data_IF_593552987690
#
_entry.id   IF_593552987690
#
_cell.length_a   1.000
_cell.length_b   1.000
_cell.length_c   1.000
_cell.angle_alpha   90.00
_cell.angle_beta   90.00
_cell.angle_gamma   90.00
#
_symmetry.space_group_name_H-M   'P 1'
#
loop_
_entity.id
_entity.type
_entity.pdbx_description
1 polymer ?
#
# COMPACT_ATOMS: atom_id res chain seq x y z
N UNK A 1 -67.53 27.65 12.74
CA UNK A 1 -66.27 27.57 11.82
C UNK A 1 -65.38 27.19 12.75
N UNK A 2 -65.11 25.63 12.34
CA UNK A 2 -64.04 24.82 13.27
C UNK A 2 -62.82 24.58 12.31
N UNK A 3 -61.63 24.77 13.04
CA UNK A 3 -60.24 25.08 12.30
C UNK A 3 -59.58 24.38 12.51
N UNK A 4 -59.67 22.85 11.60
CA UNK A 4 -58.81 21.90 12.23
C UNK A 4 -56.95 22.06 11.62
N UNK A 5 -56.01 21.67 12.54
CA UNK A 5 -55.13 22.20 12.54
C UNK A 5 -54.48 20.99 12.16
N UNK A 6 -53.83 20.63 10.60
CA UNK A 6 -53.24 19.38 10.62
C UNK A 6 -51.36 19.68 11.28
N UNK A 7 -51.23 18.24 11.66
CA UNK A 7 -50.04 18.56 12.25
C UNK A 7 -48.89 17.69 11.32
N UNK A 8 -48.08 18.65 10.66
CA UNK A 8 -47.56 17.49 9.78
C UNK A 8 -46.18 16.98 10.88
N UNK A 9 -46.37 15.36 10.55
CA UNK A 9 -45.56 15.07 10.94
C UNK A 9 -44.12 14.90 10.49
N UNK A 10 -43.17 15.92 10.60
CA UNK A 10 -41.66 15.71 9.66
C UNK A 10 -41.38 14.01 10.38
N UNK A 11 -41.07 13.25 9.47
CA UNK A 11 -40.27 11.58 9.38
C UNK A 11 -39.04 11.97 9.37
N UNK A 12 -37.92 12.08 10.77
CA UNK A 12 -36.71 11.92 10.67
C UNK A 12 -36.12 10.77 10.00
N UNK A 13 -35.53 10.83 8.99
CA UNK A 13 -35.05 10.34 7.89
C UNK A 13 -33.41 10.22 8.60
N UNK A 14 -33.87 8.56 9.76
CA UNK A 14 -32.45 8.08 10.33
C UNK A 14 -31.69 7.84 9.08
N UNK A 15 -30.36 8.32 8.86
CA UNK A 15 -29.57 8.35 7.74
C UNK A 15 -28.85 7.24 8.99
N UNK A 16 -29.09 6.11 7.82
CA UNK A 16 -28.50 4.53 8.24
C UNK A 16 -26.67 5.27 7.60
N UNK A 17 -26.68 5.75 8.76
CA UNK A 17 -24.92 5.30 8.93
C UNK A 17 -24.71 4.03 8.94
N UNK A 18 -23.96 3.01 7.73
CA UNK A 18 -23.72 2.09 8.57
C UNK A 18 -22.43 2.08 9.59
N UNK A 19 -22.20 1.20 10.48
CA UNK A 19 -21.35 1.50 11.92
C UNK A 19 -20.08 0.77 11.56
N UNK A 20 -19.32 0.92 10.52
CA UNK A 20 -18.17 0.36 10.43
C UNK A 20 -17.44 1.07 8.95
N UNK A 21 -17.67 1.99 8.78
CA UNK A 21 -16.95 2.79 7.96
C UNK A 21 -15.17 3.57 8.30
N UNK A 22 -14.80 2.99 9.19
CA UNK A 22 -13.44 4.05 9.53
C UNK A 22 -12.38 2.94 8.66
N UNK A 23 -11.92 2.94 8.11
CA UNK A 23 -11.08 2.87 7.39
C UNK A 23 -9.47 1.85 7.65
N UNK A 24 -9.42 2.72 9.26
CA UNK A 24 -8.16 2.11 9.75
C UNK A 24 -8.42 2.84 11.48
N UNK A 25 -7.76 2.01 11.96
CA UNK A 25 -7.80 1.79 13.77
C UNK A 25 -6.38 2.83 13.54
N UNK A 26 -5.91 3.15 12.80
CA UNK A 26 -4.23 4.09 13.01
C UNK A 26 -4.16 5.43 13.01
N UNK A 27 -4.40 6.05 14.17
CA UNK A 27 -4.03 7.42 14.00
C UNK A 27 -2.63 7.31 14.08
N UNK A 28 -2.58 8.89 13.20
CA UNK A 28 -0.82 9.41 13.13
C UNK A 28 -0.82 10.37 14.24
N UNK A 29 -0.48 10.02 15.80
CA UNK A 29 -0.35 10.80 16.59
C UNK A 29 1.03 10.54 17.07
N UNK A 30 1.95 11.60 17.61
CA UNK A 30 3.12 11.22 17.96
C UNK A 30 3.28 10.00 19.00
N UNK A 31 2.60 9.54 19.44
CA UNK A 31 2.68 7.91 20.80
C UNK A 31 2.86 6.96 19.41
N UNK A 32 1.87 7.40 18.42
CA UNK A 32 1.85 5.70 17.27
C UNK A 32 2.96 6.20 16.85
N UNK A 33 3.72 7.29 16.10
CA UNK A 33 4.77 7.55 15.90
C UNK A 33 5.84 6.65 16.34
N UNK A 34 6.33 6.99 17.56
CA UNK A 34 7.33 6.95 18.16
C UNK A 34 7.20 5.14 18.35
N UNK A 35 5.68 4.84 19.05
CA UNK A 35 5.41 3.10 19.04
C UNK A 35 6.20 2.03 17.84
N UNK A 36 5.79 2.85 16.62
CA UNK A 36 6.53 2.39 15.50
C UNK A 36 7.41 1.95 14.69
N UNK A 37 8.08 3.35 15.00
CA UNK A 37 9.41 3.60 15.56
C UNK A 37 10.46 2.94 15.99
N UNK A 38 10.05 2.46 17.51
CA UNK A 38 10.92 1.67 18.66
C UNK A 38 11.60 0.55 18.61
N UNK A 39 11.22 -0.05 17.42
CA UNK A 39 11.62 -1.69 17.25
C UNK A 39 12.73 -1.65 17.16
N UNK A 40 13.61 -2.92 17.74
CA UNK A 40 14.85 -3.41 17.82
C UNK A 40 14.62 -4.35 16.38
N UNK A 41 15.25 -4.14 15.82
CA UNK A 41 16.04 -4.80 14.18
C UNK A 41 16.49 -6.10 14.38
N UNK A 42 16.93 -6.23 15.09
CA UNK A 42 17.71 -7.96 15.65
C UNK A 42 17.11 -8.77 16.35
N UNK A 43 15.76 -8.74 17.36
CA UNK A 43 14.52 -8.72 17.83
C UNK A 43 13.57 -9.21 16.83
N UNK A 44 13.51 -8.40 15.80
CA UNK A 44 12.88 -8.66 14.59
C UNK A 44 13.17 -9.52 13.81
N UNK A 45 14.66 -9.32 13.33
CA UNK A 45 15.15 -10.84 12.90
C UNK A 45 14.98 -12.19 12.90
N UNK A 46 14.77 -12.52 14.41
CA UNK A 46 14.39 -14.03 15.10
C UNK A 46 13.03 -14.01 14.67
N UNK A 47 12.37 -12.21 15.14
CA UNK A 47 10.43 -12.94 14.61
C UNK A 47 10.30 -13.12 13.03
N UNK A 48 10.76 -12.52 12.17
CA UNK A 48 10.43 -12.34 10.50
C UNK A 48 10.89 -13.71 10.37
N UNK A 49 11.50 -15.01 10.80
CA UNK A 49 11.59 -16.62 10.20
C UNK A 49 10.44 -16.80 9.89
N UNK A 50 9.26 -16.50 10.79
CA UNK A 50 7.81 -17.23 10.77
C UNK A 50 7.01 -16.13 9.54
N UNK A 51 8.00 -14.88 8.64
CA UNK A 51 7.18 -14.48 7.88
C UNK A 51 7.91 -14.68 6.71
N UNK A 52 9.14 -15.41 6.54
CA UNK A 52 9.94 -16.09 5.66
C UNK A 52 9.51 -16.91 4.48
N UNK A 53 8.57 -17.86 5.06
CA UNK A 53 7.92 -18.46 4.32
C UNK A 53 7.11 -18.43 2.71
N UNK A 54 6.34 -16.84 3.00
CA UNK A 54 6.02 -16.11 2.17
C UNK A 54 6.70 -15.30 1.61
N UNK A 55 7.39 -14.54 2.64
CA UNK A 55 7.78 -13.32 2.05
C UNK A 55 9.51 -12.71 1.77
N UNK A 56 9.67 -14.08 2.12
CA UNK A 56 11.58 -14.27 1.40
C UNK A 56 12.21 -14.16 2.73
N UNK A 57 13.50 -14.72 2.71
CA UNK A 57 14.10 -14.73 3.81
C UNK A 57 15.03 -13.25 3.99
N UNK A 58 14.78 -12.53 3.02
CA UNK A 58 15.59 -10.86 3.02
C UNK A 58 14.42 -10.13 2.36
N UNK A 59 13.07 -10.09 2.84
CA UNK A 59 12.27 -9.75 2.63
C UNK A 59 11.70 -9.55 1.05
N UNK A 60 12.14 -10.60 -0.23
CA UNK A 60 11.95 -10.22 -1.27
C UNK A 60 11.31 -11.90 -1.48
N UNK A 61 9.76 -11.57 -1.82
CA UNK A 61 8.65 -12.59 -2.04
C UNK A 61 8.94 -13.21 -3.14
N UNK A 62 9.33 -14.75 -3.53
CA UNK A 62 9.40 -15.80 -4.63
C UNK A 62 7.93 -15.97 -4.96
N UNK A 63 7.01 -15.55 -4.56
CA UNK A 63 5.50 -15.42 -4.86
C UNK A 63 5.20 -13.83 -5.45
N UNK A 64 4.72 -14.26 -6.44
CA UNK A 64 4.35 -12.80 -7.59
C UNK A 64 3.11 -12.13 -6.74
N UNK A 65 2.27 -12.97 -5.81
CA UNK A 65 1.20 -12.29 -5.14
C UNK A 65 1.15 -11.74 -3.70
N UNK A 66 2.59 -11.99 -2.99
CA UNK A 66 2.94 -12.01 -2.01
C UNK A 66 3.80 -10.86 -2.25
N UNK A 67 3.52 -9.35 -1.01
CA UNK A 67 4.41 -8.18 -1.07
C UNK A 67 6.05 -8.29 -0.95
N UNK A 68 6.69 -7.87 -1.32
CA UNK A 68 8.18 -7.44 -0.80
C UNK A 68 8.01 -6.94 0.36
N UNK A 69 8.96 -6.83 1.02
CA UNK A 69 8.68 -5.98 2.93
C UNK A 69 10.26 -5.29 2.60
N UNK A 70 11.56 -5.49 2.00
CA UNK A 70 12.66 -5.44 2.18
C UNK A 70 12.36 -4.11 1.69
N UNK A 71 13.30 -2.86 2.73
CA UNK A 71 13.67 -1.31 2.91
C UNK A 71 12.06 -0.98 3.11
N UNK A 72 10.72 -1.34 2.71
CA UNK A 72 9.41 -0.49 3.34
C UNK A 72 9.13 0.23 4.33
N UNK A 73 8.89 1.36 4.20
CA UNK A 73 8.89 2.22 5.13
C UNK A 73 7.94 1.65 6.63
N UNK A 74 8.54 1.82 7.71
CA UNK A 74 8.22 1.56 8.88
C UNK A 74 6.77 1.47 9.36
N UNK A 75 6.45 3.25 8.77
CA UNK A 75 4.60 3.57 9.91
C UNK A 75 4.01 2.71 8.31
N UNK A 76 4.48 2.52 7.17
CA UNK A 76 3.27 1.46 6.54
C UNK A 76 3.40 0.44 6.66
N UNK A 77 4.52 -0.30 7.16
CA UNK A 77 4.32 -1.94 7.57
C UNK A 77 3.31 -1.96 8.53
N UNK A 78 3.77 -0.91 9.67
CA UNK A 78 3.10 -0.97 10.83
C UNK A 78 1.77 -0.66 10.46
N UNK A 79 1.33 0.26 9.80
CA UNK A 79 -0.42 0.33 9.50
C UNK A 79 -0.88 -0.88 8.66
N UNK A 80 -0.12 -1.35 7.72
CA UNK A 80 -0.84 -3.12 7.36
C UNK A 80 -0.89 -3.98 8.38
N UNK A 81 -0.11 -4.14 8.83
CA UNK A 81 -0.05 -5.06 10.44
C UNK A 81 -1.31 -4.66 11.47
N UNK A 82 -1.45 -3.58 11.67
CA UNK A 82 -2.38 -2.73 12.33
C UNK A 82 -3.80 -3.55 12.00
N UNK A 83 -3.62 -2.98 10.65
CA UNK A 83 -4.99 -3.48 9.71
C UNK A 83 -5.71 -4.51 9.36
N UNK A 84 -4.42 -5.61 9.42
CA UNK A 84 -5.00 -6.69 9.71
C UNK A 84 -5.25 -7.04 11.22
N UNK A 85 -4.54 -7.02 11.72
CA UNK A 85 -4.95 -6.83 13.35
C UNK A 85 -6.44 -6.96 13.56
N UNK A 86 -7.01 -5.55 13.20
CA UNK A 86 -8.03 -4.76 13.55
C UNK A 86 -9.21 -5.32 12.74
N UNK A 87 -8.99 -5.84 11.70
CA UNK A 87 -9.45 -6.73 10.60
C UNK A 87 -10.04 -5.45 9.80
N UNK A 88 -9.77 -4.46 9.59
CA UNK A 88 -9.59 -2.86 8.42
C UNK A 88 -8.94 -3.30 6.86
N UNK A 89 -8.39 -4.64 7.41
CA UNK A 89 -7.81 -4.91 5.87
C UNK A 89 -8.21 -6.37 6.02
N UNK A 90 -8.58 -7.16 5.07
CA UNK A 90 -8.94 -8.57 5.16
C UNK A 90 -8.05 -9.66 4.54
N UNK A 91 -7.23 -10.53 5.16
CA UNK A 91 -6.17 -11.42 4.58
C UNK A 91 -6.35 -12.93 5.83
N UNK A 92 -7.38 -13.97 5.08
CA UNK A 92 -7.04 -15.21 5.62
C UNK A 92 -5.75 -15.77 6.01
N UNK A 93 -4.24 -14.89 5.83
CA UNK A 93 -3.13 -15.60 6.06
C UNK A 93 -2.28 -14.68 7.07
N UNK A 94 -2.72 -12.84 6.91
CA UNK A 94 -1.90 -12.42 7.75
C UNK A 94 -2.70 -12.29 8.72
N UNK A 95 -4.17 -11.87 8.65
CA UNK A 95 -4.50 -11.75 10.14
C UNK A 95 -4.27 -12.63 11.00
N UNK A 96 -4.40 -13.81 11.28
CA UNK A 96 -3.82 -14.71 12.58
C UNK A 96 -1.97 -14.31 12.86
N UNK A 97 -1.41 -14.18 11.70
CA UNK A 97 -0.10 -13.81 12.49
C UNK A 97 -0.11 -12.18 12.72
N UNK A 98 -0.56 -11.34 11.90
CA UNK A 98 -0.42 -9.89 13.25
C UNK A 98 -1.86 -9.86 14.12
N UNK A 99 -2.50 -10.90 14.49
CA UNK A 99 -3.30 -10.88 15.96
C UNK A 99 -2.26 -12.04 16.80
N UNK A 100 -1.29 -12.68 16.38
CA UNK A 100 -0.44 -13.23 17.35
C UNK A 100 1.02 -12.22 17.96
N UNK A 101 1.20 -10.80 17.31
CA UNK A 101 2.53 -10.27 17.44
C UNK A 101 1.66 -9.64 18.51
N UNK A 102 2.83 -9.12 19.87
CA UNK A 102 2.22 -7.87 20.54
C UNK A 102 2.79 -6.92 20.01
N UNK A 103 2.49 -5.82 20.16
CA UNK A 103 2.65 -4.58 19.63
C UNK A 103 4.10 -4.23 19.96
N UNK A 104 5.19 -4.67 20.98
CA UNK A 104 6.10 -4.45 20.96
C UNK A 104 6.57 -5.68 19.39
N UNK A 105 6.55 -6.66 19.34
CA UNK A 105 6.71 -7.83 18.17
C UNK A 105 6.64 -6.92 16.70
N UNK A 106 5.68 -6.16 16.85
CA UNK A 106 4.77 -5.13 15.15
C UNK A 106 5.87 -4.77 15.29
N UNK A 107 6.46 -3.50 16.23
CA UNK A 107 7.74 -3.05 16.20
C UNK A 107 8.91 -3.15 15.79
N UNK A 108 9.22 -3.97 16.54
CA UNK A 108 10.67 -5.19 16.11
C UNK A 108 10.93 -5.53 14.73
N UNK A 109 9.69 -6.45 14.62
CA UNK A 109 9.48 -6.83 13.23
C UNK A 109 9.43 -5.30 11.84
N UNK A 110 8.93 -4.76 12.18
CA UNK A 110 8.62 -3.57 11.54
C UNK A 110 10.43 -2.63 10.76
N UNK A 111 10.87 -2.58 12.00
CA UNK A 111 12.33 -2.45 12.47
C UNK A 111 12.82 -3.15 11.40
N UNK A 112 13.09 -4.49 11.70
CA UNK A 112 14.12 -5.05 10.75
C UNK A 112 13.53 -5.44 8.88
N UNK A 113 12.39 -5.07 9.12
CA UNK A 113 11.86 -5.22 7.25
C UNK A 113 12.55 -3.73 6.90
N UNK A 114 12.41 -2.80 7.53
CA UNK A 114 12.84 -1.38 6.96
C UNK A 114 13.75 -1.05 6.73
N UNK A 115 14.91 -1.84 7.87
CA UNK A 115 16.40 -1.53 7.83
C UNK A 115 16.79 -2.78 6.33
N UNK A 116 16.48 -3.77 5.73
CA UNK A 116 16.87 -4.54 5.12
C UNK A 116 17.12 -3.32 3.84
N UNK A 117 18.05 -3.73 2.99
CA UNK A 117 18.51 -2.88 1.44
C UNK A 117 17.37 -3.40 0.49
N UNK A 118 17.26 -2.52 -0.10
CA UNK A 118 16.15 -2.33 -1.32
C UNK A 118 16.93 -3.10 -2.72
N UNK A 119 18.22 -2.62 -2.62
CA UNK A 119 18.55 -2.81 -3.17
C UNK A 119 20.20 -4.30 -3.01
N UNK A 120 20.11 -5.13 -2.84
CA UNK A 120 21.01 -5.80 -3.32
C UNK A 120 22.01 -5.73 -4.10
N UNK A 121 23.82 -6.29 -4.18
CA UNK A 121 25.03 -5.91 -5.00
C UNK A 121 24.48 -5.94 -6.51
N UNK A 122 25.25 -5.14 -6.84
CA UNK A 122 24.92 -5.10 -8.70
C UNK A 122 25.47 -6.53 -9.42
N UNK A 123 25.99 -7.22 -8.73
CA UNK A 123 25.79 -8.55 -9.01
C UNK A 123 25.60 -9.93 -8.61
N UNK A 124 23.63 -9.76 -8.28
CA UNK A 124 22.73 -10.11 -7.58
C UNK A 124 21.88 -10.25 -8.81
N UNK A 125 22.66 -11.40 -9.30
CA UNK A 125 21.35 -11.77 -10.44
C UNK A 125 19.85 -12.08 -10.26
N UNK A 126 19.49 -11.60 -9.07
CA UNK A 126 18.10 -11.60 -8.94
C UNK A 126 17.27 -11.24 -9.97
N UNK A 127 17.41 -11.74 -11.11
CA UNK A 127 16.50 -10.71 -12.06
C UNK A 127 15.06 -10.11 -11.43
N UNK A 128 14.46 -9.34 -10.96
CA UNK A 128 13.34 -8.72 -10.84
C UNK A 128 12.78 -9.52 -12.35
N UNK A 129 11.70 -10.23 -12.49
CA UNK A 129 10.73 -10.54 -13.44
C UNK A 129 10.92 -9.26 -14.39
N UNK A 130 12.00 -9.34 -15.39
CA UNK A 130 11.63 -8.66 -16.70
C UNK A 130 10.37 -8.56 -16.71
N UNK A 131 9.62 -7.92 -16.77
CA UNK A 131 7.96 -7.79 -17.28
C UNK A 131 8.47 -7.13 -18.11
N UNK A 132 7.99 -7.80 -19.41
CA UNK A 132 8.00 -7.65 -20.64
C UNK A 132 7.13 -6.33 -20.94
N UNK A 133 7.27 -5.37 -20.13
CA UNK A 133 6.25 -4.18 -20.54
C UNK A 133 5.94 -3.62 -21.67
N UNK A 134 4.93 -3.74 -21.83
CA UNK A 134 4.12 -3.53 -23.55
C UNK A 134 4.72 -2.38 -23.90
N UNK A 135 5.40 -1.73 -25.31
CA UNK A 135 5.79 -0.13 -25.06
C UNK A 135 5.24 0.94 -24.61
N UNK A 136 3.84 0.60 -24.77
CA UNK A 136 2.62 1.60 -24.77
C UNK A 136 2.57 1.28 -23.26
N UNK A 137 2.75 0.16 -22.65
CA UNK A 137 2.20 0.65 -20.75
C UNK A 137 3.53 0.95 -20.29
N UNK A 138 4.55 1.00 -20.84
CA UNK A 138 5.84 1.78 -20.30
C UNK A 138 5.55 3.47 -20.37
N UNK A 139 4.86 3.95 -21.62
CA UNK A 139 4.55 5.01 -21.76
C UNK A 139 3.34 5.74 -20.82
N UNK A 140 2.65 4.96 -20.91
CA UNK A 140 1.52 5.21 -19.84
C UNK A 140 1.91 5.72 -18.30
N UNK A 141 2.30 4.12 -17.60
CA UNK A 141 2.68 4.34 -16.45
C UNK A 141 3.90 5.57 -16.37
N UNK A 142 4.96 5.85 -17.30
CA UNK A 142 6.00 6.84 -17.16
C UNK A 142 4.94 7.98 -16.60
N UNK A 143 3.91 8.06 -17.55
CA UNK A 143 3.26 9.48 -17.25
C UNK A 143 2.35 9.48 -16.41
N UNK A 144 1.76 8.41 -15.78
CA UNK A 144 0.78 8.61 -14.71
C UNK A 144 1.68 8.54 -13.44
N UNK A 145 3.03 8.13 -13.53
CA UNK A 145 3.81 7.97 -12.49
C UNK A 145 4.02 9.54 -12.42
N UNK A 146 5.09 9.96 -13.35
CA UNK A 146 5.53 11.40 -13.10
C UNK A 146 4.54 13.22 -12.97
N UNK A 147 3.82 12.47 -13.92
CA UNK A 147 2.90 13.76 -14.53
C UNK A 147 1.33 13.38 -13.47
N UNK A 148 0.70 12.61 -13.51
CA UNK A 148 -0.45 12.14 -13.28
C UNK A 148 -1.20 12.06 -14.59
N UNK A 149 -2.79 12.96 -14.04
CA UNK A 149 -3.96 12.76 -14.92
C UNK A 149 -4.80 13.90 -14.51
N UNK A 150 -4.37 15.10 -14.50
CA UNK A 150 -5.42 16.01 -14.18
C UNK A 150 -6.75 16.73 -14.21
N UNK A 151 -6.92 16.16 -15.80
CA UNK A 151 -8.12 16.25 -16.32
C UNK A 151 -9.11 15.37 -15.32
N UNK A 152 -8.82 14.23 -15.50
CA UNK A 152 -9.18 12.95 -14.68
C UNK A 152 -9.18 13.57 -12.88
N UNK A 153 -8.47 14.37 -12.38
CA UNK A 153 -7.96 14.10 -10.85
C UNK A 153 -6.97 13.57 -10.36
N UNK A 154 -5.78 12.70 -11.73
CA UNK A 154 -5.06 11.94 -10.84
C UNK A 154 -4.15 12.36 -10.33
N UNK A 155 -3.53 12.37 -9.38
CA UNK A 155 -2.09 13.11 -9.34
C UNK A 155 -1.11 12.18 -9.76
N UNK A 156 0.47 12.96 -9.89
CA UNK A 156 1.68 11.78 -9.56
C UNK A 156 1.96 10.75 -8.91
N UNK A 157 2.06 9.53 -8.90
CA UNK A 157 1.96 8.35 -8.50
C UNK A 157 2.95 8.38 -7.28
N UNK A 158 4.19 9.16 -7.92
CA UNK A 158 5.70 8.82 -7.47
C UNK A 158 5.41 10.04 -6.05
N UNK A 159 4.34 11.12 -6.55
CA UNK A 159 4.42 12.67 -4.95
C UNK A 159 3.94 11.55 -3.64
N UNK A 160 2.95 10.56 -3.54
CA UNK A 160 2.91 9.87 -2.78
C UNK A 160 3.68 8.44 -2.73
N UNK A 161 4.20 7.38 -3.56
CA UNK A 161 4.77 6.28 -3.86
C UNK A 161 5.94 6.16 -4.32
N UNK A 162 6.94 7.56 -4.20
CA UNK A 162 8.25 8.19 -4.82
C UNK A 162 9.00 7.03 -3.58
N UNK A 163 10.55 7.35 -3.90
CA UNK A 163 11.66 6.49 -3.24
C UNK A 163 11.22 7.32 -1.62
N UNK A 164 11.21 8.51 -1.17
CA UNK A 164 11.07 9.35 -0.48
C UNK A 164 9.77 9.37 0.13
N UNK A 165 8.74 8.29 0.99
CA UNK A 165 7.96 8.95 1.29
C UNK A 165 7.55 9.65 2.18
N UNK A 166 6.71 11.00 2.02
CA UNK A 166 6.18 12.12 3.14
C UNK A 166 5.21 11.52 4.01
N UNK A 167 4.70 10.79 3.59
CA UNK A 167 3.23 10.58 4.25
C UNK A 167 3.12 9.21 5.31
N UNK A 168 2.65 9.23 6.54
CA UNK A 168 2.59 8.48 7.06
C UNK A 168 2.15 7.08 6.77
N UNK A 169 2.07 5.80 6.59
CA UNK A 169 1.28 4.98 6.04
C UNK A 169 1.25 4.49 5.00
N UNK A 170 2.13 5.61 3.98
CA UNK A 170 2.16 5.55 2.10
C UNK A 170 3.68 4.07 2.43
N UNK A 171 3.09 3.44 1.72
CA UNK A 171 4.24 2.49 0.92
C UNK A 171 4.97 2.81 -0.19
N UNK A 172 6.59 2.68 -0.38
CA UNK A 172 7.21 2.63 -1.55
C UNK A 172 6.45 1.79 -2.42
N UNK A 173 6.77 1.81 -3.60
CA UNK A 173 5.82 0.80 -4.44
C UNK A 173 7.09 0.50 -4.98
N UNK A 174 8.42 1.08 -5.22
CA UNK A 174 9.33 0.36 -5.72
C UNK A 174 9.90 -1.06 -5.62
N UNK A 175 10.11 -1.86 -6.27
CA UNK A 175 10.58 -3.19 -6.35
C UNK A 175 9.48 -3.85 -5.50
N UNK A 176 8.29 -3.86 -5.85
CA UNK A 176 7.22 -4.18 -5.57
C UNK A 176 6.88 -5.38 -6.89
N UNK A 177 6.13 -6.84 -5.96
CA UNK A 177 6.06 -7.39 -7.15
C UNK A 177 5.12 -6.79 -7.89
N UNK A 178 4.67 -7.02 -9.22
CA UNK A 178 3.89 -6.47 -10.11
C UNK A 178 2.39 -7.10 -9.89
N UNK A 179 2.46 -8.93 -9.62
CA UNK A 179 0.83 -8.99 -9.47
C UNK A 179 0.43 -8.43 -8.17
N UNK A 180 0.89 -8.57 -7.22
CA UNK A 180 0.39 -8.04 -5.79
C UNK A 180 -0.08 -6.35 -6.01
N UNK A 181 0.62 -5.61 -6.73
CA UNK A 181 0.43 -3.95 -7.16
C UNK A 181 -0.73 -4.37 -7.77
N UNK A 182 -0.99 -5.07 -9.33
CA UNK A 182 -2.00 -4.87 -9.98
C UNK A 182 -3.33 -5.49 -8.67
N UNK A 183 -3.27 -6.62 -7.92
CA UNK A 183 -4.28 -7.06 -7.11
C UNK A 183 -4.55 -6.07 -6.38
N UNK A 184 -3.86 -5.35 -5.44
CA UNK A 184 -4.29 -4.37 -4.79
C UNK A 184 -4.98 -3.24 -5.45
N UNK A 185 -4.59 -2.46 -6.86
CA UNK A 185 -4.93 -1.86 -7.33
C UNK A 185 -6.58 -2.06 -7.81
N UNK A 186 -6.99 -3.48 -8.27
CA UNK A 186 -8.28 -4.20 -8.27
C UNK A 186 -9.26 -3.73 -7.22
N UNK A 187 -8.38 -4.50 -6.23
CA UNK A 187 -8.96 -4.56 -4.63
C UNK A 187 -9.39 -2.92 -4.28
N UNK A 188 -8.58 -2.01 -4.16
CA UNK A 188 -9.45 -0.79 -4.16
C UNK A 188 -10.29 -0.04 -5.13
N UNK A 189 -9.88 -0.28 -6.37
CA UNK A 189 -11.39 -0.10 -7.65
C UNK A 189 -12.09 -0.55 -7.02
N UNK A 190 -12.54 -2.09 -6.69
CA UNK A 190 -13.77 -2.29 -6.34
C UNK A 190 -13.96 -2.91 -5.39
N UNK A 191 -13.53 -2.06 -4.37
CA UNK A 191 -13.77 -1.61 -2.86
C UNK A 191 -13.75 -2.82 -1.78
N UNK A 192 -13.10 -4.25 -2.15
CA UNK A 192 -12.73 -4.85 -1.40
C UNK A 192 -11.71 -4.57 -0.65
N UNK A 193 -10.91 -3.62 -0.78
CA UNK A 193 -9.94 -3.25 -0.25
C UNK A 193 -10.09 -1.74 0.71
N UNK A 194 -10.46 -1.13 1.87
CA UNK A 194 -10.89 -0.36 2.01
C UNK A 194 -9.89 0.44 3.35
N UNK A 195 -9.12 0.33 3.53
CA UNK A 195 -8.32 0.40 4.65
C UNK A 195 -7.40 1.88 4.27
N UNK A 196 -7.70 2.68 3.32
CA UNK A 196 -6.98 4.29 3.07
C UNK A 196 -7.52 5.24 3.39
N UNK A 197 -7.03 5.42 4.40
CA UNK A 197 -7.23 6.56 5.25
C UNK A 197 -7.54 7.57 4.50
N UNK A 198 -8.81 8.55 4.29
CA UNK A 198 -9.33 9.32 3.76
C UNK A 198 -9.48 8.99 2.15
N UNK A 199 -9.35 7.29 1.83
CA UNK A 199 -9.84 7.12 0.80
C UNK A 199 -9.46 7.42 -0.79
N UNK A 200 -7.74 7.76 -0.41
CA UNK A 200 -6.89 8.57 -1.92
C UNK A 200 -6.92 7.11 -3.00
N UNK A 201 -6.66 5.96 -2.18
CA UNK A 201 -6.64 4.71 -3.56
C UNK A 201 -7.66 4.36 -3.86
N UNK A 202 -8.88 3.84 -3.21
CA UNK A 202 -10.13 3.94 -3.52
C UNK A 202 -10.35 5.09 -4.79
N UNK A 203 -10.38 5.97 -4.45
CA UNK A 203 -10.76 7.20 -5.65
C UNK A 203 -9.94 7.11 -6.97
N UNK A 204 -8.49 7.27 -6.57
CA UNK A 204 -7.78 6.83 -7.77
C UNK A 204 -7.62 5.69 -8.66
N UNK A 205 -7.81 4.90 -7.52
CA UNK A 205 -7.81 3.06 -8.46
C UNK A 205 -8.72 2.90 -9.12
N UNK A 206 -9.98 3.90 -8.76
CA UNK A 206 -11.58 3.50 -9.35
C UNK A 206 -11.24 4.42 -10.79
N UNK A 207 -10.88 5.56 -10.77
CA UNK A 207 -10.36 6.65 -11.76
C UNK A 207 -9.65 5.76 -12.92
N UNK A 208 -8.40 4.81 -12.79
CA UNK A 208 -7.52 4.05 -13.25
C UNK A 208 -8.28 3.15 -14.51
N UNK A 209 -8.03 2.78 -15.46
CA UNK A 209 -8.66 1.96 -16.15
C UNK A 209 -8.15 0.60 -16.14
N UNK A 210 -8.57 -0.42 -16.90
CA UNK A 210 -7.44 -2.08 -16.69
C UNK A 210 -5.72 -2.24 -16.87
N UNK A 211 -6.31 -1.24 -18.25
CA UNK A 211 -4.98 -1.47 -18.82
C UNK A 211 -3.75 0.11 -17.99
N UNK A 212 -4.35 0.69 -17.74
CA UNK A 212 -3.62 1.67 -16.97
C UNK A 212 -2.60 0.86 -15.78
N UNK A 213 -3.60 -0.01 -14.77
CA UNK A 213 -3.85 -0.83 -13.34
C UNK A 213 -2.23 -1.60 -13.79
N UNK A 214 -2.89 -1.99 -15.06
CA UNK A 214 -1.48 -3.09 -16.00
C UNK A 214 -0.27 -2.70 -15.92
N UNK A 215 -0.59 -1.38 -15.94
CA UNK A 215 0.75 -0.79 -16.87
C UNK A 215 1.67 0.05 -15.49
N UNK A 216 1.13 0.50 -14.77
CA UNK A 216 1.33 0.69 -13.41
C UNK A 216 2.58 -0.85 -12.73
N UNK A 217 1.39 -1.72 -12.63
CA UNK A 217 1.65 -2.91 -11.90
C UNK A 217 3.10 -3.51 -12.68
N UNK A 218 3.39 -3.03 -13.55
CA UNK A 218 4.83 -3.82 -14.63
C UNK A 218 5.78 -2.56 -14.56
N UNK A 219 5.24 -1.66 -14.24
CA UNK A 219 6.42 -0.86 -13.91
C UNK A 219 7.00 -0.73 -12.71
N UNK A 220 5.85 -0.42 -11.68
CA UNK A 220 6.56 -0.54 -10.02
C UNK A 220 7.39 -2.41 -9.98
N UNK A 221 7.26 -3.34 -10.09
CA UNK A 221 7.84 -4.18 -10.55
C UNK A 221 8.92 -4.66 -11.36
N UNK A 222 9.27 -3.89 -12.76
CA UNK A 222 10.63 -3.65 -13.09
C UNK A 222 11.03 -3.41 -12.19
N UNK A 223 11.37 -2.52 -11.78
CA UNK A 223 12.41 -1.69 -10.40
C UNK A 223 13.24 -0.23 -11.59
N UNK A 224 11.87 -0.02 -12.55
CA UNK A 224 12.79 0.80 -13.71
C UNK A 224 12.75 2.51 -13.09
N UNK A 225 11.62 2.51 -11.87
CA UNK A 225 11.77 3.82 -11.03
C UNK A 225 13.09 3.88 -10.30
N UNK A 226 13.61 2.87 -10.18
CA UNK A 226 15.15 3.22 -9.42
C UNK A 226 15.97 3.69 -10.41
N UNK A 227 16.67 3.75 -11.25
CA UNK A 227 17.67 3.68 -12.05
C UNK A 227 17.35 5.39 -12.37
N UNK A 228 18.26 6.40 -11.98
CA UNK A 228 18.04 8.10 -12.58
C UNK A 228 19.03 8.27 -13.46
N UNK A 229 19.55 7.08 -14.22
CA UNK A 229 20.17 7.55 -15.34
C UNK A 229 18.87 6.85 -16.84
N UNK A 230 17.67 6.54 -16.29
CA UNK A 230 16.83 5.93 -17.55
C UNK A 230 15.85 7.61 -17.98
N UNK A 231 16.45 8.85 -17.28
CA UNK A 231 15.84 10.27 -18.10
C UNK A 231 16.51 10.70 -18.82
N UNK A 232 17.17 10.22 -19.41
CA UNK A 232 17.38 10.93 -20.96
C UNK A 232 16.86 10.49 -21.67
N UNK A 233 15.81 11.07 -22.25
CA UNK A 233 15.44 11.67 -23.67
C UNK A 233 16.00 11.83 -24.45
N UNK A 234 15.53 11.90 -25.98
CA UNK A 234 16.05 11.99 -26.91
C UNK A 234 16.90 13.47 -26.68
N UNK A 235 18.30 13.90 -27.08
CA UNK A 235 18.58 14.76 -27.43
C UNK A 235 18.24 15.28 -28.72
#
# INVERSE_FOLDING_TARGET
MTVILAASSLALVASDAAPDRIPSLVAWTPETIAAATAGDPFRGMLLAKRCDHCHGTEGFSAVASTPNLAGMDKLAIWKQLEDFRTRKRQSRAMQPISESLSSRDLADVVAYYAALPVFQDPQDNRVFPQSHTAPNHAAIASRLVTFGDGERGIPPCQACHGPVAYRPGVPSLMTQNADYVLSQLQAFANQTRTNDINEPMRTIAGLLTEDERQALAEYYGSGLGLNPASSTGPK
#
